data_IF_000017789765
#
_entry.id   IF_000017789765
#
_cell.length_a   1.000
_cell.length_b   1.000
_cell.length_c   1.000
_cell.angle_alpha   90.00
_cell.angle_beta   90.00
_cell.angle_gamma   90.00
#
_symmetry.space_group_name_H-M   'P 1'
#
loop_
_entity.id
_entity.type
_entity.pdbx_description
1 polymer ?
#
# COMPACT_ATOMS: atom_id res chain seq x y z
N UNK A 1 -13.57 23.66 -36.72
CA UNK A 1 -13.51 22.34 -35.63
C UNK A 1 -13.31 22.66 -34.52
N UNK A 2 -14.52 22.61 -33.75
CA UNK A 2 -14.28 21.37 -32.23
C UNK A 2 -15.13 20.33 -32.24
N UNK A 3 -13.99 19.16 -32.38
CA UNK A 3 -14.54 17.66 -31.49
C UNK A 3 -15.42 18.02 -30.63
N UNK A 4 -16.82 17.25 -30.12
CA UNK A 4 -17.47 17.34 -28.87
C UNK A 4 -16.75 16.70 -28.38
N UNK A 5 -16.19 16.72 -26.55
CA UNK A 5 -15.77 16.05 -25.57
C UNK A 5 -17.20 15.78 -25.16
N UNK A 6 -16.94 13.91 -25.59
CA UNK A 6 -18.14 13.44 -25.04
C UNK A 6 -17.57 13.47 -23.08
N UNK A 7 -18.18 14.46 -22.27
CA UNK A 7 -17.97 14.31 -20.53
C UNK A 7 -18.59 12.87 -20.54
N UNK A 8 -17.01 12.48 -19.80
CA UNK A 8 -17.33 11.11 -19.44
C UNK A 8 -18.32 10.90 -18.24
N UNK A 9 -19.07 11.26 -18.49
CA UNK A 9 -20.25 10.98 -17.38
C UNK A 9 -20.81 9.49 -17.29
N UNK A 10 -20.23 9.01 -16.34
CA UNK A 10 -20.04 7.29 -15.83
C UNK A 10 -21.17 7.53 -15.73
N UNK A 11 -21.86 6.10 -16.47
CA UNK A 11 -24.12 5.67 -15.67
C UNK A 11 -23.54 5.87 -14.24
N UNK A 12 -24.18 6.56 -13.62
CA UNK A 12 -24.45 6.12 -12.10
C UNK A 12 -23.79 4.98 -11.32
N UNK A 13 -24.50 3.49 -12.16
CA UNK A 13 -24.24 2.35 -12.20
C UNK A 13 -22.61 1.82 -11.76
N UNK A 14 -21.82 2.42 -12.94
CA UNK A 14 -20.59 2.08 -13.41
C UNK A 14 -19.95 3.21 -12.25
N UNK A 15 -20.04 4.44 -11.43
CA UNK A 15 -19.56 5.12 -10.32
C UNK A 15 -19.39 4.50 -9.31
N UNK A 16 -20.35 3.62 -9.29
CA UNK A 16 -20.19 2.58 -7.96
C UNK A 16 -19.35 1.47 -8.11
N UNK A 17 -18.51 1.13 -8.44
CA UNK A 17 -17.69 0.21 -9.39
C UNK A 17 -16.10 0.78 -8.65
N UNK A 18 -16.33 2.29 -8.70
CA UNK A 18 -15.37 3.28 -8.92
C UNK A 18 -14.85 3.40 -7.07
N UNK A 19 -15.89 3.42 -5.98
CA UNK A 19 -16.04 3.65 -4.64
C UNK A 19 -15.23 2.43 -3.70
N UNK A 20 -14.52 3.91 -3.10
CA UNK A 20 -13.44 3.37 -1.75
C UNK A 20 -13.99 2.08 -0.94
N UNK A 21 -13.25 1.17 -0.71
CA UNK A 21 -13.77 -0.21 -0.03
C UNK A 21 -12.58 0.28 1.15
N UNK A 22 -13.52 -0.24 2.51
CA UNK A 22 -12.97 -0.69 3.69
C UNK A 22 -11.79 -1.35 3.27
N UNK A 23 -11.61 -2.30 2.43
CA UNK A 23 -10.19 -2.64 2.28
C UNK A 23 -9.46 -2.37 1.80
N UNK A 24 -9.53 -1.07 0.85
CA UNK A 24 -8.80 -0.49 0.30
C UNK A 24 -7.68 0.49 1.39
N UNK A 25 -8.48 1.00 2.69
CA UNK A 25 -7.59 1.53 3.39
C UNK A 25 -6.76 0.47 4.22
N UNK A 26 -7.04 -0.78 4.21
CA UNK A 26 -6.53 -1.76 4.96
C UNK A 26 -5.29 -2.45 4.17
N UNK A 27 -5.55 -2.56 3.03
CA UNK A 27 -4.16 -2.42 1.42
C UNK A 27 -3.54 -1.31 1.40
N UNK A 28 -3.58 0.10 1.96
CA UNK A 28 -2.90 1.31 1.94
C UNK A 28 -2.49 0.99 3.62
N UNK A 29 -3.01 0.49 4.51
CA UNK A 29 -2.36 0.52 5.98
C UNK A 29 -1.37 -0.42 5.91
N UNK A 30 -1.43 -1.53 5.79
CA UNK A 30 -0.40 -2.68 5.39
C UNK A 30 0.88 -2.36 4.44
N UNK A 31 0.35 -1.75 3.40
CA UNK A 31 1.66 -1.22 2.16
C UNK A 31 2.72 0.09 3.20
N UNK A 32 2.03 1.01 3.89
CA UNK A 32 2.66 2.15 4.61
C UNK A 32 3.76 1.05 5.76
N UNK A 33 3.39 0.49 6.30
CA UNK A 33 3.83 -0.62 7.23
C UNK A 33 5.17 -1.58 6.20
N UNK A 34 4.94 -2.07 5.41
CA UNK A 34 5.68 -2.78 4.93
C UNK A 34 6.94 -1.58 4.28
N UNK A 35 6.24 -0.49 4.11
CA UNK A 35 7.18 0.48 3.45
C UNK A 35 8.20 0.66 4.79
N UNK A 36 7.88 1.23 5.79
CA UNK A 36 8.55 1.88 6.72
C UNK A 36 9.31 0.15 7.36
N UNK A 37 9.03 -1.10 7.50
CA UNK A 37 9.61 -2.02 8.24
C UNK A 37 11.29 -2.09 6.73
N UNK A 38 10.40 -1.49 5.47
CA UNK A 38 12.29 -1.55 4.37
C UNK A 38 12.80 -0.38 4.70
N UNK A 39 12.42 0.77 5.04
CA UNK A 39 12.82 2.09 5.87
C UNK A 39 13.94 1.45 6.92
N UNK A 40 13.63 1.18 7.53
CA UNK A 40 14.02 0.85 8.78
C UNK A 40 15.16 -0.10 8.85
N UNK A 41 15.24 -1.35 7.70
CA UNK A 41 16.52 -1.68 7.40
C UNK A 41 17.60 -0.82 6.78
N UNK A 42 17.20 0.91 5.97
CA UNK A 42 18.61 1.85 6.13
C UNK A 42 18.87 2.02 7.17
N UNK A 43 20.50 2.07 7.87
CA UNK A 43 20.87 2.38 8.41
C UNK A 43 21.36 3.97 8.71
N UNK A 44 20.99 4.48 7.88
CA UNK A 44 21.04 6.04 8.19
C UNK A 44 19.86 6.36 8.77
N UNK A 45 18.85 5.74 7.88
CA UNK A 45 16.91 6.23 8.73
C UNK A 45 17.18 5.77 10.35
N UNK A 46 17.67 4.47 10.38
CA UNK A 46 17.65 3.80 11.86
C UNK A 46 18.74 4.71 12.53
N UNK A 47 20.07 5.39 12.20
CA UNK A 47 20.95 5.74 13.08
C UNK A 47 20.24 7.50 13.31
N UNK A 48 19.22 8.38 12.20
CA UNK A 48 18.44 9.11 12.49
C UNK A 48 17.51 9.35 13.21
N UNK A 49 16.94 8.24 13.67
CA UNK A 49 15.78 7.91 14.71
C UNK A 49 15.79 7.55 15.75
N UNK A 50 16.80 6.53 16.26
CA UNK A 50 17.53 6.35 17.26
C UNK A 50 19.19 6.45 16.80
N UNK A 51 19.46 7.41 17.34
CA UNK A 51 21.18 8.06 17.44
C UNK A 51 21.60 6.97 18.64
N UNK A 52 21.19 6.64 20.25
CA UNK A 52 21.26 5.56 20.57
C UNK A 52 20.90 4.60 21.46
N UNK A 53 20.63 3.64 20.42
CA UNK A 53 19.66 2.52 21.22
C UNK A 53 20.09 2.01 21.76
N UNK A 54 19.58 1.66 22.98
CA UNK A 54 19.36 0.51 24.06
C UNK A 54 19.80 -0.68 23.34
N UNK A 55 20.17 -2.06 24.51
CA UNK A 55 20.65 -3.26 23.84
C UNK A 55 19.13 -3.68 23.59
N UNK A 56 18.17 -3.44 24.50
CA UNK A 56 16.93 -3.76 23.94
C UNK A 56 16.10 -3.37 22.35
N UNK A 57 16.28 -2.18 22.53
CA UNK A 57 15.77 -1.16 21.58
C UNK A 57 16.52 -2.05 19.90
N UNK A 58 18.18 -2.52 20.21
CA UNK A 58 18.78 -2.60 18.87
C UNK A 58 18.23 -3.98 18.29
N UNK A 59 17.63 -4.90 19.43
CA UNK A 59 16.82 -6.16 19.21
C UNK A 59 15.44 -5.92 18.66
N UNK A 60 14.92 -5.20 19.14
CA UNK A 60 13.12 -4.85 18.57
C UNK A 60 14.02 -4.25 17.07
N UNK A 61 14.69 -3.36 16.86
CA UNK A 61 15.07 -2.87 15.55
C UNK A 61 14.96 -3.93 13.95
N UNK A 62 15.46 -5.29 15.03
CA UNK A 62 15.99 -6.03 14.36
C UNK A 62 14.48 -6.95 13.82
N UNK A 63 13.78 -7.00 14.89
CA UNK A 63 13.03 -8.61 14.99
C UNK A 63 11.46 -7.28 14.36
N UNK A 64 11.14 -6.41 14.47
CA UNK A 64 9.88 -5.60 14.56
C UNK A 64 10.16 -5.70 12.70
N UNK A 65 10.77 -4.95 12.15
CA UNK A 65 10.74 -5.22 10.81
C UNK A 65 10.36 -6.83 9.86
N UNK A 66 11.26 -7.46 10.17
CA UNK A 66 11.47 -9.25 9.83
C UNK A 66 9.71 -9.45 10.44
N UNK A 67 8.87 -9.25 11.23
CA UNK A 67 7.93 -9.74 11.91
C UNK A 67 6.80 -8.83 10.92
N UNK A 68 6.72 -7.47 10.75
CA UNK A 68 5.84 -6.82 9.96
C UNK A 68 5.92 -7.35 8.62
N UNK A 69 7.54 -8.13 8.02
CA UNK A 69 6.86 -8.13 6.54
C UNK A 69 6.60 -9.74 6.62
N UNK A 70 6.80 -10.61 7.37
CA UNK A 70 6.21 -11.86 7.46
C UNK A 70 4.61 -11.73 7.70
N UNK A 71 4.16 -10.92 8.57
CA UNK A 71 2.53 -10.76 8.80
C UNK A 71 1.88 -10.21 8.00
N UNK A 72 2.86 -9.09 6.89
CA UNK A 72 1.77 -8.46 6.17
C UNK A 72 2.24 -9.34 5.04
N UNK A 73 2.82 -9.92 4.40
CA UNK A 73 3.14 -10.89 3.13
C UNK A 73 1.51 -11.62 3.20
N UNK A 74 1.89 -12.43 4.57
CA UNK A 74 0.65 -13.30 4.70
C UNK A 74 -0.76 -12.85 4.44
N UNK A 75 -0.75 -11.51 5.13
CA UNK A 75 -2.37 -11.00 4.88
C UNK A 75 -2.55 -10.05 3.60
N UNK A 76 -1.70 -10.02 2.75
CA UNK A 76 -1.50 -9.29 1.17
C UNK A 76 -2.20 -10.60 0.25
N UNK A 77 -1.77 -12.01 0.54
CA UNK A 77 -2.17 -13.52 -0.13
C UNK A 77 -3.54 -13.40 0.51
N UNK A 78 -3.62 -13.42 1.77
CA UNK A 78 -5.23 -13.82 1.96
C UNK A 78 -6.29 -13.26 1.87
N UNK A 79 -6.16 -11.56 1.39
CA UNK A 79 -6.58 -10.72 1.57
C UNK A 79 -6.23 -10.08 -0.05
N UNK A 80 -6.50 -10.45 -1.41
CA UNK A 80 -6.33 -10.02 -2.44
C UNK A 80 -6.92 -8.41 -2.84
N UNK A 81 -6.28 -7.39 -3.02
CA UNK A 81 -7.42 -6.56 -3.99
C UNK A 81 -7.76 -6.76 -5.25
N UNK A 82 -8.93 -6.29 -5.60
CA UNK A 82 -9.02 -6.40 -7.00
C UNK A 82 -8.96 -5.43 -7.73
N UNK A 83 -8.67 -4.29 -7.39
CA UNK A 83 -7.64 -3.11 -8.25
C UNK A 83 -6.96 -3.66 -8.99
N UNK A 84 -6.78 -3.08 -10.19
CA UNK A 84 -5.83 -3.52 -11.46
C UNK A 84 -4.81 -2.44 -11.46
N UNK A 85 -3.45 -2.55 -11.39
CA UNK A 85 -2.66 -1.79 -11.42
C UNK A 85 -2.73 -1.20 -12.86
N UNK A 86 -1.44 0.11 -13.25
CA UNK A 86 -1.46 0.62 -14.88
C UNK A 86 -0.99 -0.25 -15.18
N UNK A 87 -1.50 -0.40 -16.42
CA UNK A 87 -0.99 -1.17 -17.28
C UNK A 87 -2.15 -2.40 -17.82
N UNK A 88 -2.97 -2.42 -16.70
CA UNK A 88 -4.69 -3.32 -17.42
C UNK A 88 -4.96 -2.58 -18.40
N UNK A 89 -5.47 -3.65 -19.76
CA UNK A 89 -7.10 -2.65 -20.35
C UNK A 89 -7.89 -1.99 -19.71
N UNK A 90 -8.42 -1.02 -19.82
CA UNK A 90 -9.64 -0.55 -19.47
C UNK A 90 -10.58 -1.24 -20.58
N UNK A 91 -11.88 -2.45 -20.06
CA UNK A 91 -12.73 -3.32 -21.10
C UNK A 91 -13.53 -2.40 -21.23
N UNK A 92 -13.43 -1.94 -22.77
CA UNK A 92 -14.07 -1.30 -23.56
C UNK A 92 -15.17 -2.23 -24.16
N UNK A 93 -16.56 -2.89 -23.12
CA UNK A 93 -17.79 -3.47 -24.23
C UNK A 93 -18.22 -2.43 -25.22
#
# INVERSE_FOLDING_TARGET
MGWPQPEATLEPEETGKYRLSCLEFFHAFLSMLVFAAVAMFDKNVVQCFYPTPSEAASKLLIAIPIGIGVVCSLLFVAFPSKRHGIGYPLSRH
#
